data_IF_373362357417
#
_entry.id   IF_373362357417
#
_cell.length_a   1.000
_cell.length_b   1.000
_cell.length_c   1.000
_cell.angle_alpha   90.00
_cell.angle_beta   90.00
_cell.angle_gamma   90.00
#
_symmetry.space_group_name_H-M   'P 1'
#
loop_
_entity.id
_entity.type
_entity.pdbx_description
1 polymer ?
#
# COMPACT_ATOMS: atom_id res chain seq x y z
N UNK A 1 -22.31 5.40 -5.10
CA UNK A 1 -20.79 5.17 -4.60
C UNK A 1 -20.01 5.52 -6.07
N UNK A 2 -20.11 5.03 -7.67
CA UNK A 2 -20.36 6.09 -8.74
C UNK A 2 -20.58 7.15 -9.00
N UNK A 3 -21.53 7.73 -8.44
CA UNK A 3 -21.61 9.42 -8.26
C UNK A 3 -20.92 9.94 -7.51
N UNK A 4 -20.17 9.43 -6.30
CA UNK A 4 -19.28 10.28 -5.51
C UNK A 4 -17.69 10.00 -5.94
N UNK A 5 -17.81 9.02 -6.87
CA UNK A 5 -16.24 8.96 -7.45
C UNK A 5 -16.43 10.00 -8.91
N UNK A 6 -17.31 9.86 -9.43
CA UNK A 6 -17.48 10.49 -10.62
C UNK A 6 -17.31 12.05 -10.43
N UNK A 7 -18.35 12.64 -8.89
CA UNK A 7 -17.81 14.14 -8.64
C UNK A 7 -16.22 14.34 -7.97
N UNK A 8 -15.67 13.18 -7.57
CA UNK A 8 -13.99 13.65 -7.45
C UNK A 8 -14.28 13.82 -5.71
N UNK A 9 -15.36 13.48 -5.20
CA UNK A 9 -15.31 13.63 -3.77
C UNK A 9 -14.74 12.06 -2.88
N UNK A 10 -14.86 11.05 -3.50
CA UNK A 10 -14.19 9.85 -3.20
C UNK A 10 -12.91 9.80 -4.10
N UNK A 11 -11.62 9.81 -3.53
CA UNK A 11 -10.28 8.75 -4.19
C UNK A 11 -10.55 7.51 -5.06
N UNK A 12 -11.28 6.73 -3.97
CA UNK A 12 -11.70 5.28 -4.67
C UNK A 12 -12.13 4.03 -3.54
N UNK A 13 -12.64 3.24 -3.81
CA UNK A 13 -12.87 2.14 -2.86
C UNK A 13 -11.92 0.64 -3.21
N UNK A 14 -12.29 -0.04 -1.96
CA UNK A 14 -11.29 -0.97 -2.55
C UNK A 14 -12.94 -1.80 -1.56
N UNK A 15 -13.62 -3.04 -2.73
CA UNK A 15 -14.92 -3.76 -2.12
C UNK A 15 -14.30 -4.89 -1.00
N UNK A 16 -14.75 -5.50 -0.35
CA UNK A 16 -14.93 -5.98 0.96
C UNK A 16 -15.20 -7.37 0.51
N UNK A 17 -14.29 -8.27 0.99
CA UNK A 17 -14.16 -9.73 0.50
C UNK A 17 -14.28 -10.64 1.46
N UNK A 18 -15.18 -11.67 1.15
CA UNK A 18 -15.45 -12.83 2.05
C UNK A 18 -14.05 -13.97 1.68
N UNK A 19 -13.25 -14.18 2.20
CA UNK A 19 -12.31 -14.99 1.52
C UNK A 19 -12.13 -15.84 2.90
N UNK A 20 -12.05 -17.33 2.43
CA UNK A 20 -11.94 -18.40 3.13
C UNK A 20 -10.27 -19.01 3.48
N UNK A 21 -9.25 -17.70 3.26
CA UNK A 21 -8.30 -17.65 3.88
C UNK A 21 -7.70 -16.93 3.77
N UNK A 22 -6.96 -16.82 5.14
CA UNK A 22 -6.65 -15.95 6.60
C UNK A 22 -7.49 -14.73 6.26
N UNK A 23 -8.01 -13.39 5.47
CA UNK A 23 -8.37 -12.70 5.63
C UNK A 23 -9.94 -12.57 6.54
N UNK A 24 -10.43 -13.63 6.36
CA UNK A 24 -11.91 -13.38 6.96
C UNK A 24 -12.48 -12.96 5.92
N UNK A 25 -13.49 -12.15 6.80
CA UNK A 25 -14.63 -11.46 6.17
C UNK A 25 -14.12 -9.53 6.62
N UNK A 26 -13.58 -9.23 4.88
CA UNK A 26 -12.75 -7.67 5.26
C UNK A 26 -14.11 -6.79 4.81
N UNK A 27 -13.99 -5.88 5.57
CA UNK A 27 -15.51 -4.84 5.06
C UNK A 27 -14.56 -3.68 3.95
N UNK A 28 -15.53 -3.26 2.69
CA UNK A 28 -15.24 -2.21 2.51
C UNK A 28 -14.43 -1.11 2.58
N UNK A 29 -13.26 -0.81 2.13
CA UNK A 29 -12.80 0.46 3.00
C UNK A 29 -12.73 1.87 1.82
N UNK A 30 -12.92 3.00 2.18
CA UNK A 30 -13.23 3.81 1.12
C UNK A 30 -12.46 5.47 1.25
N UNK A 31 -12.11 5.28 0.49
CA UNK A 31 -10.30 6.52 0.74
C UNK A 31 -11.64 8.04 -0.10
N UNK A 32 -11.38 8.70 1.28
CA UNK A 32 -11.87 10.32 0.58
C UNK A 32 -10.99 10.77 0.23
N UNK A 33 -11.41 12.04 -0.58
CA UNK A 33 -10.75 13.01 -1.26
C UNK A 33 -10.49 14.44 -0.16
N UNK A 34 -9.72 14.55 0.83
CA UNK A 34 -10.17 15.47 1.72
C UNK A 34 -9.12 16.61 0.97
N UNK A 35 -8.68 16.84 -0.18
CA UNK A 35 -8.31 17.81 -1.15
C UNK A 35 -9.75 18.27 -2.22
N UNK A 36 -10.86 17.42 -1.86
CA UNK A 36 -11.87 17.75 -2.33
C UNK A 36 -12.40 19.44 -2.11
N UNK A 37 -13.44 20.12 -2.72
CA UNK A 37 -13.31 21.95 -2.71
C UNK A 37 -15.04 21.76 -1.36
N UNK A 38 -15.34 20.82 -1.94
CA UNK A 38 -16.36 20.04 -0.67
C UNK A 38 -15.83 20.17 0.83
N UNK A 39 -14.52 19.82 1.24
CA UNK A 39 -14.17 19.83 2.27
C UNK A 39 -13.24 20.94 3.02
N UNK A 40 -13.21 22.09 1.81
CA UNK A 40 -12.08 22.41 2.20
C UNK A 40 -12.47 23.66 3.03
N UNK A 41 -13.49 24.06 4.42
CA UNK A 41 -13.26 24.12 5.17
C UNK A 41 -13.30 23.63 6.26
N UNK A 42 -12.49 22.75 6.16
CA UNK A 42 -12.25 21.16 7.13
C UNK A 42 -10.84 20.45 6.62
N UNK A 43 -10.32 21.13 5.79
CA UNK A 43 -8.90 20.31 5.08
C UNK A 43 -7.84 20.00 5.96
N UNK A 44 -7.56 19.20 6.73
CA UNK A 44 -6.87 19.09 7.53
C UNK A 44 -5.61 19.23 5.99
N UNK A 45 -4.30 20.12 6.99
CA UNK A 45 -3.50 20.57 6.11
C UNK A 45 -2.59 19.05 6.21
N UNK A 46 -2.85 18.10 5.14
CA UNK A 46 -1.57 16.99 4.81
C UNK A 46 -1.26 17.59 3.23
N UNK A 47 0.09 17.16 3.12
CA UNK A 47 0.67 17.03 1.71
C UNK A 47 0.75 15.52 1.29
N UNK A 48 0.41 15.94 0.15
CA UNK A 48 0.21 14.66 -1.01
C UNK A 48 1.74 14.35 -1.07
N UNK A 49 2.66 13.12 -0.86
CA UNK A 49 4.03 13.01 -1.28
C UNK A 49 4.04 11.99 -2.46
N UNK A 50 4.10 11.70 -3.70
CA UNK A 50 4.19 10.60 -4.58
C UNK A 50 5.88 10.17 -4.79
N UNK A 51 5.93 8.83 -4.94
CA UNK A 51 7.19 8.47 -5.07
C UNK A 51 6.86 7.81 -6.53
N UNK A 52 7.91 8.09 -7.53
CA UNK A 52 7.74 7.59 -8.95
C UNK A 52 9.33 6.53 -9.08
N UNK A 53 8.69 5.27 -9.46
CA UNK A 53 9.85 4.19 -9.93
C UNK A 53 9.89 4.15 -11.26
N UNK A 54 11.34 4.04 -11.47
CA UNK A 54 12.11 4.30 -12.62
C UNK A 54 11.70 2.52 -13.32
N UNK A 55 11.26 1.41 -13.42
CA UNK A 55 10.78 -0.03 -13.80
C UNK A 55 10.24 0.45 -15.07
N UNK A 56 11.64 -0.13 -15.84
CA UNK A 56 11.55 0.54 -17.61
C UNK A 56 10.60 -0.15 -18.05
N UNK A 57 9.80 0.52 -19.10
CA UNK A 57 9.08 -0.10 -19.81
C UNK A 57 7.43 -0.36 -19.55
N UNK A 58 6.80 -0.53 -19.62
CA UNK A 58 5.22 -0.93 -19.08
C UNK A 58 4.98 -2.33 -17.78
N UNK A 59 5.95 -2.20 -17.35
CA UNK A 59 6.29 -3.03 -15.75
C UNK A 59 6.66 -2.87 -14.57
N UNK A 60 5.89 -1.79 -14.05
CA UNK A 60 4.98 -1.14 -12.60
C UNK A 60 6.12 -1.32 -11.73
N UNK A 61 6.17 -0.95 -10.75
CA UNK A 61 6.97 -1.85 -9.40
C UNK A 61 5.43 -2.49 -8.64
N UNK A 62 6.02 -3.69 -8.40
CA UNK A 62 5.20 -5.04 -7.59
C UNK A 62 4.84 -4.67 -6.26
N UNK A 63 3.88 -4.16 -6.29
CA UNK A 63 3.64 -4.05 -4.76
C UNK A 63 4.03 -5.21 -3.89
N UNK A 64 4.10 -5.35 -2.62
CA UNK A 64 4.84 -5.95 -1.40
C UNK A 64 3.88 -7.45 -1.91
N UNK A 65 3.04 -7.45 -1.76
CA UNK A 65 1.73 -8.69 -1.98
C UNK A 65 2.05 -8.90 -3.00
N UNK A 66 2.26 -8.27 -4.67
CA UNK A 66 2.41 -8.90 -5.69
C UNK A 66 3.47 -9.75 -5.79
N UNK A 67 5.15 -9.03 -5.00
CA UNK A 67 6.45 -9.98 -4.90
C UNK A 67 6.03 -10.88 -3.84
N UNK A 68 5.33 -11.12 -2.98
CA UNK A 68 4.49 -12.10 -2.24
C UNK A 68 3.95 -13.48 -3.08
N UNK A 69 3.16 -13.25 -3.84
CA UNK A 69 2.88 -14.04 -4.34
C UNK A 69 3.11 -14.28 -5.63
N UNK A 70 3.80 -13.94 -6.24
CA UNK A 70 5.36 -13.99 -7.68
C UNK A 70 5.64 -14.98 -6.98
N UNK A 71 6.91 -14.14 -5.98
CA UNK A 71 7.58 -15.51 -5.38
C UNK A 71 7.30 -17.04 -4.68
N UNK A 72 5.70 -16.99 -4.16
CA UNK A 72 4.87 -18.36 -3.97
C UNK A 72 4.47 -19.17 -5.33
N UNK A 73 3.84 -18.59 -6.21
CA UNK A 73 3.53 -19.18 -7.52
C UNK A 73 4.73 -19.54 -8.38
N UNK A 74 5.83 -19.28 -8.59
CA UNK A 74 7.15 -20.46 -9.00
C UNK A 74 7.22 -21.38 -8.07
N UNK A 75 7.07 -22.12 -6.89
CA UNK A 75 6.40 -23.60 -7.26
C UNK A 75 8.01 -24.22 -6.59
N UNK A 76 8.98 -23.50 -6.64
CA UNK A 76 10.26 -24.15 -6.38
C UNK A 76 10.89 -22.64 -4.80
N UNK A 77 10.92 -23.55 -3.99
CA UNK A 77 11.66 -22.61 -2.59
C UNK A 77 12.90 -21.83 -2.97
N UNK A 78 13.79 -22.49 -3.80
CA UNK A 78 14.95 -21.96 -4.56
C UNK A 78 14.42 -20.22 -4.80
N UNK A 79 13.25 -20.27 -5.91
CA UNK A 79 12.82 -18.80 -6.03
C UNK A 79 12.57 -18.07 -5.22
N UNK A 80 11.78 -18.10 -4.33
CA UNK A 80 11.30 -17.51 -3.17
C UNK A 80 12.33 -16.71 -2.43
N UNK A 81 13.37 -17.40 -2.23
CA UNK A 81 14.88 -17.29 -1.66
C UNK A 81 15.42 -16.50 -2.68
N UNK A 82 15.71 -16.50 -3.87
CA UNK A 82 16.03 -15.53 -4.81
C UNK A 82 15.46 -14.11 -4.80
N UNK A 83 14.02 -14.31 -4.91
CA UNK A 83 12.98 -12.65 -4.55
C UNK A 83 13.17 -12.39 -4.01
N UNK A 84 13.36 -12.72 -2.72
CA UNK A 84 13.59 -12.08 -1.54
C UNK A 84 15.04 -11.59 -1.00
N UNK A 85 16.12 -11.65 -1.74
CA UNK A 85 17.33 -11.57 -1.95
C UNK A 85 16.99 -10.24 -2.57
N UNK A 86 16.82 -10.05 -3.50
CA UNK A 86 16.77 -8.52 -4.84
C UNK A 86 15.87 -8.05 -4.19
N UNK A 87 14.30 -8.03 -3.49
CA UNK A 87 13.40 -7.11 -3.30
C UNK A 87 13.56 -6.29 -1.84
N UNK A 88 14.48 -6.94 -0.83
CA UNK A 88 14.36 -5.96 0.33
C UNK A 88 13.22 -5.90 0.72
N UNK A 89 12.01 -6.59 0.71
CA UNK A 89 10.65 -6.63 0.93
C UNK A 89 9.81 -7.84 1.58
N UNK A 90 10.78 -9.37 1.57
CA UNK A 90 10.31 -10.23 1.81
C UNK A 90 11.26 -10.81 3.67
N UNK A 91 11.03 -11.27 4.69
CA UNK A 91 11.90 -11.35 5.10
C UNK A 91 12.72 -12.09 5.73
N UNK A 92 14.29 -12.08 5.58
CA UNK A 92 15.46 -13.11 5.71
C UNK A 92 15.20 -14.20 6.30
N UNK A 93 14.65 -15.31 6.13
CA UNK A 93 14.38 -16.31 7.06
C UNK A 93 13.57 -17.58 6.03
N UNK A 94 14.23 -18.95 6.07
CA UNK A 94 13.67 -19.97 5.24
C UNK A 94 12.55 -20.66 6.07
N UNK A 95 12.36 -20.21 6.89
CA UNK A 95 11.06 -21.04 8.04
C UNK A 95 9.58 -20.35 6.95
N UNK A 96 9.74 -19.26 6.29
CA UNK A 96 8.62 -18.36 6.12
C UNK A 96 8.85 -19.48 4.26
N UNK A 97 9.08 -20.26 3.94
CA UNK A 97 8.87 -21.97 2.83
C UNK A 97 7.50 -21.91 3.00
N UNK A 98 7.07 -22.40 4.32
CA UNK A 98 5.91 -23.21 4.55
C UNK A 98 4.70 -22.17 4.51
N UNK A 99 4.68 -21.55 4.30
CA UNK A 99 4.06 -20.35 3.29
C UNK A 99 3.87 -19.74 2.35
N UNK A 100 4.44 -20.69 1.52
CA UNK A 100 4.68 -20.51 -0.42
C UNK A 100 2.90 -20.48 -0.31
N UNK A 101 2.13 -22.14 0.14
CA UNK A 101 1.20 -22.55 -0.53
C UNK A 101 0.32 -21.93 -0.09
N UNK A 102 0.14 -20.94 0.91
CA UNK A 102 -1.45 -20.37 1.48
C UNK A 102 -0.84 -18.82 0.67
N UNK A 103 0.14 -18.26 -0.04
CA UNK A 103 0.15 -16.98 -1.05
C UNK A 103 -0.13 -17.43 -2.34
N UNK A 104 0.12 -18.61 -2.65
CA UNK A 104 -0.70 -19.02 -4.03
C UNK A 104 -1.97 -19.62 -3.96
N UNK A 105 -2.60 -19.58 -2.96
CA UNK A 105 -4.21 -19.97 -2.86
C UNK A 105 -4.57 -18.19 -3.00
N UNK A 106 -3.82 -17.05 -2.30
CA UNK A 106 -4.49 -16.07 -2.22
C UNK A 106 -4.34 -15.34 -3.54
N UNK A 107 -3.21 -15.64 -4.23
CA UNK A 107 -2.83 -15.84 -6.04
C UNK A 107 -4.31 -15.51 -6.76
N UNK A 108 -4.73 -16.61 -6.67
CA UNK A 108 -6.30 -17.11 -6.99
C UNK A 108 -7.13 -15.90 -7.44
N UNK A 109 -7.44 -15.16 -6.15
CA UNK A 109 -8.44 -14.53 -6.22
C UNK A 109 -7.61 -12.84 -6.18
N UNK A 110 -8.06 -11.84 -6.81
CA UNK A 110 -7.40 -11.02 -6.99
C UNK A 110 -7.98 -9.82 -5.76
N UNK A 111 -8.94 -10.07 -5.33
CA UNK A 111 -9.98 -9.75 -3.83
C UNK A 111 -9.08 -9.71 -2.36
N UNK A 112 -8.85 -10.98 -2.86
CA UNK A 112 -8.02 -11.12 -1.48
C UNK A 112 -6.61 -10.49 -1.43
N UNK A 113 -6.23 -10.87 -2.27
CA UNK A 113 -4.92 -9.96 -2.74
C UNK A 113 -4.75 -8.52 -2.60
N UNK A 114 -5.68 -8.24 -2.81
CA UNK A 114 -6.36 -6.04 -2.71
C UNK A 114 -6.68 -6.26 -1.26
N UNK A 115 -7.38 -7.00 -0.50
CA UNK A 115 -7.50 -6.90 0.89
C UNK A 115 -6.11 -6.91 1.99
N UNK A 116 -5.40 -7.66 1.07
CA UNK A 116 -3.95 -8.12 1.97
C UNK A 116 -2.82 -6.87 2.46
N UNK A 117 -2.98 -6.35 0.51
CA UNK A 117 -2.19 -5.03 0.64
C UNK A 117 -2.55 -4.38 1.00
N UNK A 118 -3.92 -3.72 1.50
CA UNK A 118 -4.66 -2.80 2.63
C UNK A 118 -4.11 -2.57 3.52
N UNK A 119 -4.04 -3.96 4.47
CA UNK A 119 -3.96 -4.12 5.84
C UNK A 119 -2.83 -4.07 6.07
N UNK A 120 -1.82 -4.62 5.12
CA UNK A 120 -0.39 -4.38 5.16
C UNK A 120 0.42 -2.65 5.54
N UNK A 121 -0.43 -1.92 3.98
CA UNK A 121 -0.54 -0.52 3.80
C UNK A 121 -0.80 -0.33 5.06
N UNK A 122 -2.49 -0.41 5.90
CA UNK A 122 -2.37 0.18 6.75
C UNK A 122 -1.70 0.09 8.47
N UNK A 123 -0.93 -1.36 8.37
CA UNK A 123 -0.14 -1.50 9.25
C UNK A 123 0.93 -0.86 9.33
N UNK A 124 2.14 -0.55 7.99
CA UNK A 124 2.92 -0.09 7.65
C UNK A 124 2.89 1.88 8.31
N UNK A 125 1.62 2.27 7.86
CA UNK A 125 1.12 3.50 8.31
C UNK A 125 1.44 3.77 9.89
N UNK A 126 0.59 2.71 10.51
CA UNK A 126 0.53 2.51 12.03
C UNK A 126 2.12 2.71 12.30
N UNK A 127 2.91 2.04 11.81
CA UNK A 127 4.54 2.04 12.37
C UNK A 127 5.17 3.23 11.69
N UNK A 128 5.05 3.80 10.66
CA UNK A 128 5.24 5.06 9.91
C UNK A 128 5.11 6.70 10.94
N UNK A 129 3.76 6.12 11.59
CA UNK A 129 3.37 7.66 12.43
C UNK A 129 3.74 7.39 14.17
N UNK A 130 3.61 5.87 13.99
CA UNK A 130 4.22 5.95 15.61
C UNK A 130 5.97 5.74 16.00
N UNK A 131 6.55 5.04 15.40
CA UNK A 131 8.24 4.73 15.64
C UNK A 131 9.04 5.55 14.03
N UNK A 132 8.51 6.62 13.47
CA UNK A 132 9.59 7.28 12.77
C UNK A 132 11.26 7.00 13.15
N UNK A 133 11.63 7.62 13.83
CA UNK A 133 12.76 7.56 14.49
C UNK A 133 13.44 6.07 14.33
N UNK A 134 12.69 5.52 15.24
CA UNK A 134 13.34 4.28 15.78
C UNK A 134 13.46 3.10 14.56
N UNK A 135 12.77 3.56 13.61
CA UNK A 135 12.81 2.81 12.15
C UNK A 135 14.11 3.15 11.38
N UNK A 136 14.81 4.42 11.08
CA UNK A 136 16.12 4.91 10.74
C UNK A 136 17.07 4.19 11.26
N UNK A 137 17.23 4.25 12.85
CA UNK A 137 18.36 4.16 13.44
C UNK A 137 18.74 2.51 14.23
N UNK A 138 17.78 1.29 13.09
CA UNK A 138 17.75 0.42 13.83
C UNK A 138 17.52 -0.21 15.18
N UNK A 139 16.73 0.96 15.92
CA UNK A 139 16.42 1.20 17.49
C UNK A 139 14.79 0.54 17.31
N UNK A 140 14.17 0.45 16.36
CA UNK A 140 13.10 -0.31 16.60
C UNK A 140 13.02 -1.85 16.64
N UNK A 141 12.23 -2.16 17.76
CA UNK A 141 12.99 -3.52 18.39
C UNK A 141 11.14 -4.04 18.18
N UNK A 142 10.47 -3.91 18.65
CA UNK A 142 9.02 -4.71 18.42
C UNK A 142 7.55 -3.53 18.86
N UNK A 143 6.15 -3.80 18.03
CA UNK A 143 5.10 -3.32 18.27
C UNK A 143 4.60 -4.19 18.64
N UNK A 144 4.26 -4.44 20.01
CA UNK A 144 3.42 -5.43 20.71
C UNK A 144 2.02 -4.97 20.66
N UNK A 145 1.64 -4.16 20.42
CA UNK A 145 0.11 -3.75 19.78
C UNK A 145 0.06 -3.87 18.44
N UNK A 146 0.47 -3.59 17.66
CA UNK A 146 0.14 -4.07 16.08
C UNK A 146 0.50 -5.47 16.03
N UNK A 147 1.33 -6.45 16.83
CA UNK A 147 1.13 -7.97 16.85
C UNK A 147 -0.10 -8.19 17.36
N UNK A 148 -1.23 -7.96 18.36
CA UNK A 148 -2.13 -7.97 18.87
C UNK A 148 -3.10 -7.68 17.86
N UNK A 149 -2.75 -6.46 17.11
CA UNK A 149 -3.67 -6.35 16.36
C UNK A 149 -3.99 -7.34 15.46
N UNK A 150 -2.70 -7.53 14.66
CA UNK A 150 -2.24 -8.87 13.58
C UNK A 150 -3.09 -9.76 14.27
N UNK A 151 -3.24 -10.56 15.25
CA UNK A 151 -4.02 -11.98 15.56
C UNK A 151 -5.59 -11.35 15.70
N UNK A 152 -5.65 -10.70 15.85
CA UNK A 152 -7.25 -10.25 15.97
C UNK A 152 -7.92 -10.48 14.78
N UNK A 153 -7.20 -9.44 14.10
CA UNK A 153 -7.57 -8.98 12.35
C UNK A 153 -7.67 -10.53 11.73
N UNK A 154 -6.42 -11.00 11.73
CA UNK A 154 -6.45 -12.83 10.91
C UNK A 154 -6.77 -13.96 11.61
N UNK A 155 -7.71 -14.13 13.51
CA UNK A 155 -8.20 -14.68 13.57
C UNK A 155 -9.41 -14.75 13.94
N UNK A 156 -10.14 -13.88 13.22
CA UNK A 156 -11.48 -13.41 13.11
C UNK A 156 -12.03 -14.42 11.60
N UNK A 157 -11.66 -15.19 11.14
CA UNK A 157 -12.16 -15.24 10.28
C UNK A 157 -13.80 -16.09 9.79
N UNK A 158 -14.57 -14.55 9.63
CA UNK A 158 -16.31 -15.12 10.05
C UNK A 158 -16.65 -15.19 9.23
N UNK A 159 -16.61 -15.87 7.66
CA UNK A 159 -17.23 -16.43 6.47
C UNK A 159 -16.37 -17.78 6.19
N UNK A 160 -17.33 -18.93 6.39
CA UNK A 160 -17.50 -20.17 6.01
C UNK A 160 -16.38 -21.04 6.58
N UNK A 161 -17.11 -21.49 7.16
CA UNK A 161 -16.56 -22.21 8.47
C UNK A 161 -15.00 -23.27 8.34
N UNK A 162 -13.93 -22.56 7.72
CA UNK A 162 -12.93 -22.91 7.43
C UNK A 162 -12.39 -21.86 8.68
N UNK A 163 -12.22 -22.12 9.67
CA UNK A 163 -11.29 -21.64 10.23
C UNK A 163 -9.56 -21.85 9.92
N UNK A 164 -8.66 -20.88 9.68
CA UNK A 164 -7.10 -21.28 9.85
C UNK A 164 -7.21 -21.99 10.81
N UNK A 165 -7.32 -23.37 10.14
CA UNK A 165 -6.85 -24.53 10.96
C UNK A 165 -5.83 -25.12 9.95
N UNK A 166 -4.46 -24.16 10.15
CA UNK A 166 -2.89 -24.36 10.09
C UNK A 166 -3.20 -25.17 11.53
N UNK A 167 -1.83 -26.59 12.18
CA UNK A 167 -1.78 -26.38 12.67
C UNK A 167 -1.11 -25.03 13.71
N UNK A 168 -0.81 -25.02 14.84
CA UNK A 168 -0.91 -23.80 15.77
C UNK A 168 0.21 -23.06 15.47
N UNK A 169 1.24 -23.49 14.68
CA UNK A 169 2.67 -23.33 14.56
C UNK A 169 2.54 -22.29 13.20
N UNK A 170 1.92 -23.08 12.28
CA UNK A 170 1.85 -22.07 10.70
C UNK A 170 1.03 -20.99 11.26
N UNK A 171 -0.13 -21.36 11.83
CA UNK A 171 -1.28 -19.67 12.30
C UNK A 171 -0.26 -19.00 12.91
N UNK A 172 1.31 -18.85 13.85
CA UNK A 172 1.97 -18.17 14.45
C UNK A 172 2.84 -17.79 13.14
N UNK A 173 3.15 -18.54 12.67
CA UNK A 173 4.15 -18.33 11.80
C UNK A 173 3.69 -16.86 10.79
N UNK A 174 2.13 -17.39 10.60
CA UNK A 174 1.77 -16.40 9.45
C UNK A 174 1.50 -15.14 9.58
N UNK A 175 1.10 -14.84 11.25
CA UNK A 175 1.07 -13.79 11.90
C UNK A 175 2.89 -13.23 12.25
N UNK A 176 3.57 -13.90 12.12
CA UNK A 176 4.87 -13.03 12.09
C UNK A 176 5.27 -13.00 10.77
N UNK A 177 4.95 -13.29 9.71
CA UNK A 177 5.30 -13.06 8.71
C UNK A 177 4.78 -11.39 8.14
N UNK A 178 3.37 -11.41 8.37
CA UNK A 178 2.62 -10.35 8.18
C UNK A 178 3.62 -9.42 9.02
N UNK A 179 3.45 -9.60 10.41
CA UNK A 179 4.48 -8.28 11.14
C UNK A 179 5.86 -8.19 10.63
N UNK A 180 6.83 -8.68 10.42
CA UNK A 180 8.08 -8.89 9.78
C UNK A 180 7.84 -7.68 8.48
N UNK A 181 6.71 -8.54 7.82
CA UNK A 181 6.45 -7.29 5.89
C UNK A 181 6.22 -6.15 6.33
N UNK A 182 4.92 -5.75 7.45
CA UNK A 182 4.90 -4.77 7.79
C UNK A 182 5.85 -3.61 8.42
N UNK A 183 6.96 -4.08 9.33
CA UNK A 183 7.89 -3.25 9.55
C UNK A 183 9.14 -3.71 8.00
N UNK A 184 8.85 -4.39 7.43
CA UNK A 184 10.01 -3.95 6.03
C UNK A 184 9.53 -2.98 4.92
N UNK A 185 8.23 -2.69 4.78
CA UNK A 185 7.33 -1.84 4.15
C UNK A 185 7.91 -0.45 4.86
N UNK A 186 7.52 -0.84 6.43
CA UNK A 186 7.01 0.84 6.53
C UNK A 186 8.97 1.36 6.58
N UNK A 187 10.30 0.42 6.76
CA UNK A 187 11.68 0.65 6.99
C UNK A 187 11.51 1.48 5.00
N UNK A 188 11.42 0.80 4.14
CA UNK A 188 11.57 1.12 2.83
C UNK A 188 10.92 2.27 2.77
N UNK A 189 9.68 2.54 2.78
CA UNK A 189 8.61 4.06 3.04
C UNK A 189 9.71 5.26 3.62
N UNK A 190 10.68 5.24 4.86
CA UNK A 190 10.97 6.04 5.59
C UNK A 190 12.13 6.18 4.24
N UNK A 191 12.91 5.37 3.93
CA UNK A 191 14.15 5.33 3.55
C UNK A 191 13.58 5.95 2.30
N UNK A 192 13.39 5.92 1.30
CA UNK A 192 12.69 6.86 -0.05
C UNK A 192 12.43 8.05 0.62
N UNK A 193 11.34 8.44 1.79
CA UNK A 193 11.28 9.74 2.04
C UNK A 193 12.83 10.49 2.23
N UNK A 194 13.38 9.77 3.22
CA UNK A 194 14.61 10.19 4.07
C UNK A 194 15.68 10.69 2.56
N UNK A 195 15.56 9.83 1.81
CA UNK A 195 16.43 9.86 0.50
C UNK A 195 16.46 10.81 -0.30
N UNK A 196 15.22 12.09 -0.77
CA UNK A 196 15.37 12.73 -1.39
C UNK A 196 15.32 14.03 -0.89
N UNK A 197 16.38 14.82 -1.43
CA UNK A 197 16.25 16.25 -0.81
C UNK A 197 15.28 16.99 -1.54
N UNK A 198 15.06 18.16 -0.69
CA UNK A 198 14.33 19.27 -0.63
C UNK A 198 12.98 19.00 0.02
N UNK A 199 12.58 17.98 0.65
CA UNK A 199 11.64 17.42 0.93
C UNK A 199 11.76 18.12 2.89
N UNK A 200 11.49 19.49 3.63
CA UNK A 200 12.05 20.11 4.64
C UNK A 200 10.95 20.19 5.68
N UNK A 201 9.77 19.06 5.57
CA UNK A 201 8.76 19.16 6.60
C UNK A 201 9.40 17.49 7.81
N UNK A 202 9.10 18.22 8.81
CA UNK A 202 9.18 17.42 9.84
C UNK A 202 7.80 16.81 9.70
N UNK A 203 7.84 15.19 9.95
CA UNK A 203 6.91 14.21 9.65
C UNK A 203 6.18 13.91 11.15
N UNK A 204 5.03 14.56 11.59
CA UNK A 204 4.41 14.11 12.73
C UNK A 204 3.26 12.89 12.55
N UNK A 205 2.79 12.60 11.38
CA UNK A 205 2.26 11.60 10.87
C UNK A 205 2.08 11.55 9.36
N UNK A 206 1.85 9.78 8.86
CA UNK A 206 2.17 9.20 7.56
C UNK A 206 1.05 8.05 7.03
N UNK A 207 0.19 8.53 6.32
CA UNK A 207 -0.55 7.64 6.12
C UNK A 207 0.09 7.00 4.36
N UNK A 208 -0.01 5.51 3.98
CA UNK A 208 0.48 5.21 2.76
C UNK A 208 -0.75 5.15 1.86
N UNK A 209 -1.42 5.90 1.00
CA UNK A 209 -2.22 5.47 0.18
C UNK A 209 -2.53 4.47 -0.56
N UNK A 210 -3.55 3.66 -1.01
CA UNK A 210 -3.50 2.26 -1.70
C UNK A 210 -3.71 2.68 -3.15
N UNK A 211 -2.62 1.92 -3.51
CA UNK A 211 -3.00 2.35 -5.68
C UNK A 211 -4.26 1.92 -5.89
N UNK A 212 -5.15 2.18 -5.93
CA UNK A 212 -6.51 1.78 -6.77
C UNK A 212 -6.39 1.54 -8.08
N UNK A 213 -5.63 1.68 -9.37
CA UNK A 213 -5.19 1.09 -10.15
C UNK A 213 -4.54 -0.30 -10.21
N UNK A 214 -4.78 -1.83 -10.95
CA UNK A 214 -4.24 -2.75 -11.20
C UNK A 214 -3.11 -1.89 -12.23
N UNK A 215 -2.21 -2.02 -12.08
CA UNK A 215 -1.34 -2.51 -13.50
C UNK A 215 -1.71 -3.10 -14.57
N UNK A 216 -1.21 -3.25 -15.71
CA UNK A 216 -1.78 -4.54 -16.79
C UNK A 216 -1.34 -5.72 -16.09
N UNK A 217 -0.60 -5.68 -15.48
CA UNK A 217 0.01 -7.10 -14.99
C UNK A 217 -0.38 -7.17 -13.01
N UNK A 218 -0.86 -8.33 -12.74
CA UNK A 218 -1.56 -8.76 -11.05
C UNK A 218 -0.10 -7.71 -10.49
N UNK A 219 -0.71 -7.11 -9.60
CA UNK A 219 0.20 -6.64 -8.46
C UNK A 219 1.20 -5.59 -8.72
N UNK A 220 1.23 -5.19 -10.02
CA UNK A 220 2.34 -3.87 -10.46
C UNK A 220 1.32 -2.59 -9.74
N UNK A 221 2.12 -1.83 -9.34
CA UNK A 221 2.01 -0.18 -9.39
C UNK A 221 1.83 0.48 -10.82
N UNK A 222 0.74 1.27 -11.09
CA UNK A 222 0.68 1.89 -12.48
C UNK A 222 1.93 2.95 -12.30
N UNK A 223 3.09 2.76 -11.65
CA UNK A 223 4.39 3.71 -11.89
C UNK A 223 4.63 4.42 -10.30
N UNK A 224 3.62 4.38 -9.30
CA UNK A 224 4.36 5.08 -8.63
C UNK A 224 3.24 4.98 -7.14
N UNK A 225 4.04 5.02 -6.09
CA UNK A 225 3.33 5.68 -4.49
C UNK A 225 3.26 6.55 -3.88
N UNK A 226 1.92 6.62 -3.40
CA UNK A 226 1.33 7.93 -2.90
C UNK A 226 1.47 8.10 -1.40
N UNK A 227 1.74 8.71 -0.48
CA UNK A 227 1.57 8.96 0.75
C UNK A 227 1.02 10.20 1.33
N UNK A 228 0.39 10.40 2.16
CA UNK A 228 -0.70 11.41 2.65
C UNK A 228 0.27 11.41 4.06
N UNK A 229 1.27 13.07 4.37
CA UNK A 229 1.59 13.46 5.75
C UNK A 229 1.10 14.36 6.09
N UNK A 230 1.27 14.23 7.47
CA UNK A 230 0.59 15.39 8.18
C UNK A 230 2.17 16.16 8.93
N UNK A 231 2.56 17.43 8.57
CA UNK A 231 3.24 17.90 8.87
C UNK A 231 3.71 18.36 10.51
N UNK A 232 4.79 18.03 10.92
CA UNK A 232 5.07 18.42 12.41
C UNK A 232 4.98 20.07 12.50
N UNK A 233 5.78 20.55 11.28
CA UNK A 233 5.69 22.25 11.15
C UNK A 233 4.80 23.13 10.78
N UNK A 234 4.68 24.29 10.74
CA UNK A 234 3.71 25.10 9.76
C UNK A 234 4.11 24.64 8.34
N UNK A 235 2.89 24.78 7.63
CA UNK A 235 2.88 24.22 6.10
C UNK A 235 1.40 24.81 5.18
N UNK A 236 1.56 24.73 3.78
CA UNK A 236 0.60 25.61 3.06
C UNK A 236 -0.40 24.39 2.79
N UNK A 237 -1.24 23.95 3.10
CA UNK A 237 -2.45 23.11 3.38
C UNK A 237 -2.68 23.12 1.66
N UNK A 238 -2.95 21.55 1.14
CA UNK A 238 -2.84 21.15 0.13
C UNK A 238 -1.82 20.98 -1.00
N UNK A 239 -0.69 21.33 0.02
CA UNK A 239 0.48 21.09 -1.14
C UNK A 239 0.74 19.76 -1.51
N UNK A 240 1.74 19.78 -2.68
CA UNK A 240 1.94 18.01 -3.62
C UNK A 240 3.55 18.02 -3.76
N UNK A 241 4.17 16.58 -3.83
CA UNK A 241 5.42 16.63 -3.97
C UNK A 241 5.18 15.27 -4.68
N UNK A 242 6.20 15.35 -5.70
CA UNK A 242 6.25 14.28 -6.94
C UNK A 242 7.95 13.93 -7.33
N UNK A 243 8.13 12.78 -6.79
CA UNK A 243 9.54 12.86 -6.48
C UNK A 243 9.93 11.80 -7.46
N UNK A 244 10.54 11.85 -8.42
CA UNK A 244 11.04 10.83 -9.35
C UNK A 244 12.32 9.99 -9.16
N UNK A 245 12.35 8.93 -9.35
CA UNK A 245 13.76 8.50 -9.01
C UNK A 245 14.67 8.36 -10.41
N UNK A 246 15.93 9.21 -10.33
CA UNK A 246 17.03 9.09 -11.44
C UNK A 246 17.42 7.75 -11.74
N UNK A 247 17.77 7.17 -12.68
CA UNK A 247 18.97 6.70 -13.42
C UNK A 247 20.37 6.53 -13.02
N UNK A 248 19.80 8.15 -13.60
CA UNK A 248 21.52 9.10 -14.16
C UNK A 248 21.67 10.11 -13.44
N UNK A 249 21.18 10.96 -12.46
CA UNK A 249 21.22 12.43 -11.72
C UNK A 249 20.32 12.14 -10.58
N UNK A 250 20.90 13.32 -9.31
CA UNK A 250 20.35 13.39 -8.04
C UNK A 250 18.58 12.75 -8.39
N UNK A 251 17.62 12.85 -7.35
CA UNK A 251 16.06 12.16 -7.65
C UNK A 251 15.56 14.00 -7.31
N UNK A 252 14.80 13.84 -8.43
CA UNK A 252 14.10 15.51 -8.67
C UNK A 252 12.88 15.57 -7.56
N UNK A 253 12.55 16.33 -6.94
CA UNK A 253 11.65 16.52 -6.44
C UNK A 253 10.58 18.35 -6.90
N UNK A 254 9.49 17.52 -7.37
CA UNK A 254 8.86 18.53 -7.89
C UNK A 254 7.64 19.01 -7.00
N UNK A 255 7.14 20.29 -6.63
CA UNK A 255 6.48 20.81 -5.80
C UNK A 255 5.29 21.70 -6.57
N UNK A 256 3.80 21.24 -6.05
CA UNK A 256 2.60 21.90 -6.62
C UNK A 256 1.85 22.29 -5.98
N UNK A 257 1.60 23.72 -5.67
CA UNK A 257 0.58 24.05 -5.24
C UNK A 257 -0.94 23.33 -4.52
N UNK A 258 -1.40 22.44 -5.67
CA UNK A 258 -2.90 21.78 -5.35
C UNK A 258 -2.30 20.36 -5.93
N UNK A 259 -3.30 19.70 -5.77
CA UNK A 259 -3.21 18.54 -6.70
C UNK A 259 -3.84 18.60 -7.76
N UNK A 260 -4.82 19.76 -7.95
CA UNK A 260 -5.37 19.95 -9.35
C UNK A 260 -4.43 20.68 -10.45
N UNK A 261 -3.36 21.03 -9.85
CA UNK A 261 -1.99 21.72 -10.92
C UNK A 261 -1.71 20.61 -11.52
N UNK A 262 -1.70 19.35 -11.22
CA UNK A 262 -0.86 17.80 -11.51
C UNK A 262 -1.26 17.51 -12.77
N UNK A 263 -1.17 17.19 -13.86
CA UNK A 263 -2.15 16.53 -15.25
C UNK A 263 -2.99 15.44 -14.72
N UNK A 264 -3.60 15.42 -15.00
CA UNK A 264 -4.85 14.21 -14.75
C UNK A 264 -4.76 13.27 -15.09
N UNK A 265 -3.64 13.09 -16.58
CA UNK A 265 -3.09 11.88 -16.61
C UNK A 265 -2.19 11.02 -15.00
N UNK A 266 -1.43 11.92 -14.41
CA UNK A 266 -0.12 11.60 -13.91
C UNK A 266 -1.10 11.52 -12.23
N UNK A 267 -2.25 12.02 -11.97
CA UNK A 267 -3.14 12.01 -10.92
C UNK A 267 -3.85 10.51 -10.74
N UNK A 268 -4.23 9.90 -12.22
CA UNK A 268 -4.43 8.11 -12.61
C UNK A 268 -3.08 7.78 -11.94
N UNK A 269 -2.68 7.64 -12.80
CA UNK A 269 -1.26 7.14 -12.30
C UNK A 269 -0.77 6.93 -10.95
N UNK A 270 -0.57 8.01 -10.35
CA UNK A 270 -0.44 8.21 -9.03
C UNK A 270 -1.54 7.65 -8.24
N UNK A 271 -2.65 6.98 -8.71
CA UNK A 271 -3.80 6.43 -7.77
C UNK A 271 -4.74 7.98 -7.10
N UNK A 272 -4.14 8.88 -7.18
CA UNK A 272 -4.85 10.33 -6.26
C UNK A 272 -6.42 10.11 -6.97
N UNK A 273 -6.57 9.93 -8.45
CA UNK A 273 -8.02 9.76 -8.41
C UNK A 273 -8.27 8.17 -9.24
N UNK A 274 -9.27 7.84 -9.16
CA UNK A 274 -9.61 6.14 -9.59
C UNK A 274 -10.44 6.59 -10.87
N UNK A 275 -10.22 5.53 -11.77
CA UNK A 275 -10.81 5.50 -12.98
C UNK A 275 -12.54 4.79 -12.53
N UNK A 276 -13.58 4.82 -13.16
CA UNK A 276 -14.66 4.18 -12.80
C UNK A 276 -14.90 3.78 -14.45
N UNK A 277 -14.47 2.33 -14.18
CA UNK A 277 -14.99 1.94 -15.49
C UNK A 277 -16.63 1.68 -15.60
N UNK A 278 -16.97 2.67 -16.35
CA UNK A 278 -18.49 2.63 -15.99
C UNK A 278 -18.89 1.37 -17.26
N UNK A 279 -19.98 0.23 -16.81
CA UNK A 279 -20.12 -0.75 -18.05
C UNK A 279 -20.79 -0.04 -18.98
N UNK A 280 -20.14 -0.61 -20.19
CA UNK A 280 -20.50 -0.01 -21.13
C UNK A 280 -22.53 -0.15 -21.55
N UNK A 281 -23.14 -0.56 -20.93
CA UNK A 281 -24.84 -0.59 -20.58
C UNK A 281 -25.28 0.05 -19.60
N UNK A 282 -24.37 1.59 -19.22
CA UNK A 282 -24.54 2.58 -18.57
C UNK A 282 -24.12 3.94 -19.68
N UNK A 283 -23.78 3.53 -20.92
CA UNK A 283 -23.52 5.02 -22.14
C UNK A 283 -24.93 4.96 -22.58
N UNK A 284 -25.13 6.18 -22.07
CA UNK A 284 -26.70 7.07 -21.96
C UNK A 284 -26.42 7.25 -23.80
N UNK A 285 -27.76 6.42 -24.52
CA UNK A 285 -28.43 6.97 -25.17
C UNK A 285 -29.46 7.86 -25.09
N UNK A 286 -29.19 9.65 -25.48
CA UNK A 286 -29.01 10.94 -24.94
C UNK A 286 -28.37 11.63 -25.58
#
# INVERSE_FOLDING_TARGET
>A
MHKLIALRVMRGVIPGVATSVALGVSKSVYFINLHHDFFQKCSSGAIVLTFVSKSSGDSGEMSEVAAIIGSAQLGKGLEFERHKKYSGILPDSDRFNELAGLFSYLAKDRGSSRALQVKLEEYASGLLSKHWNALELGQFNSDDELQVRIKKDFRKGTGSGRDFKGDGLRGELYFEFIYVVAVLMARRIQSLVLSVKGFSHEIAGLQILPSFEPGPYFGRFAVGRSLLIVPGNSFRAGECFVMNESNLGEPTCERFSSEKEMPEIDRYRFGLLFQVHTPTRYRYRG
#
